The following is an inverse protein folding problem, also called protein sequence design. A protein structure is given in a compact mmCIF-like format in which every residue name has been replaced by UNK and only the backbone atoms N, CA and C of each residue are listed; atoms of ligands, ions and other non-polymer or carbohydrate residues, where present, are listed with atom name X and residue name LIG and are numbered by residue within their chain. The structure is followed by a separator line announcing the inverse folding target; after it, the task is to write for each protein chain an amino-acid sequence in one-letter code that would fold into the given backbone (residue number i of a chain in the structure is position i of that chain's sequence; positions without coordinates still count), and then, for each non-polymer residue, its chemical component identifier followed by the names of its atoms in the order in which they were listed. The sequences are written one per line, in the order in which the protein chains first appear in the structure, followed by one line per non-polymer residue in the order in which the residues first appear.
data_IF_143706926841
#
_entry.id   IF_143706926841
#
_cell.length_a   1.000
_cell.length_b   1.000
_cell.length_c   1.000
_cell.angle_alpha   90.00
_cell.angle_beta   90.00
_cell.angle_gamma   90.00
#
_symmetry.space_group_name_H-M   'P 1'
#
loop_
_entity.id
_entity.type
_entity.pdbx_description
1 polymer ?
#
# COMPACT_ATOMS: atom_id res chain seq x y z
N UNK A 1 23.54 -28.20 12.89
CA UNK A 1 21.82 -28.51 13.17
C UNK A 1 21.24 -27.36 13.49
N UNK A 2 21.36 -26.96 11.94
CA UNK A 2 20.56 -25.53 11.81
C UNK A 2 18.76 -25.48 12.27
N UNK A 3 18.40 -24.81 13.20
CA UNK A 3 16.81 -24.90 13.15
C UNK A 3 16.51 -24.07 12.16
N UNK A 4 15.70 -24.26 11.09
CA UNK A 4 15.18 -22.92 10.06
C UNK A 4 13.76 -22.59 10.94
N UNK A 5 13.46 -21.54 11.15
CA UNK A 5 12.24 -20.73 11.81
C UNK A 5 11.25 -20.82 10.54
N UNK A 6 10.28 -21.55 10.25
CA UNK A 6 9.74 -21.12 9.20
C UNK A 6 8.90 -20.02 9.46
N UNK A 7 8.79 -19.07 8.74
CA UNK A 7 7.85 -17.72 8.93
C UNK A 7 6.44 -18.34 8.72
N UNK A 8 5.14 -18.10 9.56
CA UNK A 8 3.90 -19.02 9.29
C UNK A 8 3.15 -17.50 8.77
N UNK A 9 2.66 -17.43 7.65
CA UNK A 9 1.50 -16.59 7.33
C UNK A 9 0.39 -16.64 7.53
N UNK A 10 -0.22 -15.73 8.18
CA UNK A 10 -1.74 -15.97 8.92
C UNK A 10 -2.89 -15.74 7.50
N UNK A 11 -3.44 -16.46 7.30
CA UNK A 11 -4.91 -15.64 6.19
C UNK A 11 -6.19 -15.51 6.70
N UNK A 12 -6.72 -14.55 7.52
CA UNK A 12 -7.65 -14.92 7.83
C UNK A 12 -9.08 -14.41 6.53
N UNK A 13 -9.77 -15.70 6.84
CA UNK A 13 -11.09 -16.37 5.86
C UNK A 13 -12.31 -15.49 6.71
N UNK A 14 -13.03 -14.03 6.38
CA UNK A 14 -14.11 -13.64 6.83
C UNK A 14 -15.33 -14.51 6.00
N UNK A 15 -16.13 -15.29 7.10
CA UNK A 15 -17.02 -15.70 7.01
C UNK A 15 -18.17 -15.18 7.08
N UNK A 16 -19.55 -15.07 6.05
CA UNK A 16 -21.07 -14.54 6.49
C UNK A 16 -22.04 -15.52 7.70
N UNK A 17 -22.15 -15.23 8.28
CA UNK A 17 -23.08 -15.89 9.06
C UNK A 17 -24.94 -16.37 8.30
N UNK A 18 -24.84 -17.27 8.34
CA UNK A 18 -26.19 -17.67 8.31
C UNK A 18 -27.00 -18.22 9.78
N UNK A 19 -27.95 -17.78 10.20
CA UNK A 19 -28.18 -18.14 11.31
C UNK A 19 -28.46 -19.88 11.28
N UNK A 20 -27.78 -20.29 12.90
CA UNK A 20 -28.28 -21.36 13.76
C UNK A 20 -27.73 -22.36 13.62
N UNK A 21 -26.28 -22.57 13.76
CA UNK A 21 -25.19 -23.43 13.78
C UNK A 21 -24.63 -23.06 15.34
N UNK A 22 -24.24 -23.89 16.44
CA UNK A 22 -23.03 -23.66 17.61
C UNK A 22 -22.08 -23.57 16.33
N UNK A 23 -21.77 -22.24 16.66
CA UNK A 23 -20.68 -21.51 16.70
C UNK A 23 -19.45 -22.42 17.40
N UNK A 24 -18.78 -23.56 16.02
CA UNK A 24 -17.38 -24.15 16.51
C UNK A 24 -16.43 -22.77 15.91
N UNK A 25 -15.59 -22.55 16.79
CA UNK A 25 -14.07 -21.39 16.09
C UNK A 25 -13.79 -22.05 14.93
N UNK A 26 -13.58 -21.16 14.16
CA UNK A 26 -12.97 -21.36 13.01
C UNK A 26 -11.61 -21.75 12.81
N UNK A 27 -11.37 -22.94 12.78
CA UNK A 27 -10.04 -23.75 12.29
C UNK A 27 -9.18 -23.19 11.78
N UNK A 28 -8.34 -21.94 12.07
CA UNK A 28 -7.08 -21.50 11.41
C UNK A 28 -6.05 -22.70 11.12
N UNK A 29 -6.22 -22.49 9.66
CA UNK A 29 -5.12 -23.30 8.89
C UNK A 29 -4.28 -22.45 8.14
N UNK A 30 -2.88 -23.11 8.03
CA UNK A 30 -1.81 -22.69 7.29
C UNK A 30 -2.01 -23.16 5.44
N UNK A 31 -2.27 -22.41 4.43
CA UNK A 31 -2.79 -22.55 3.63
C UNK A 31 -1.76 -23.23 2.72
N UNK A 32 -0.36 -21.94 2.76
CA UNK A 32 0.71 -21.89 2.01
C UNK A 32 2.05 -21.77 3.06
N UNK A 33 2.55 -22.21 2.94
CA UNK A 33 4.09 -22.17 3.73
C UNK A 33 5.04 -21.75 2.57
N UNK A 34 5.34 -20.50 2.80
CA UNK A 34 6.28 -19.89 1.62
C UNK A 34 8.09 -20.14 2.29
N UNK A 35 8.48 -20.87 1.26
CA UNK A 35 9.72 -21.33 1.64
C UNK A 35 11.16 -20.09 0.88
N UNK A 36 10.42 -18.98 -0.06
CA UNK A 36 11.47 -18.26 -0.78
C UNK A 36 10.82 -16.99 -0.71
N UNK A 37 9.91 -16.78 0.15
CA UNK A 37 9.55 -15.18 0.58
C UNK A 37 8.91 -14.76 1.58
N UNK A 38 8.72 -13.70 1.88
CA UNK A 38 8.25 -12.97 3.13
C UNK A 38 6.77 -12.05 2.13
N UNK A 39 5.69 -12.69 2.66
CA UNK A 39 4.17 -12.11 1.72
C UNK A 39 4.64 -10.85 2.42
N UNK A 40 4.07 -9.86 2.27
CA UNK A 40 3.65 -8.06 2.11
C UNK A 40 2.21 -8.02 1.45
N UNK A 41 1.27 -7.07 2.47
CA UNK A 41 0.30 -7.05 2.23
C UNK A 41 -0.62 -8.07 2.42
N UNK A 42 -1.98 -7.43 1.56
CA UNK A 42 -3.44 -8.26 1.50
C UNK A 42 -3.21 -9.19 0.52
N UNK A 43 -3.90 -10.44 0.44
CA UNK A 43 -4.06 -11.31 -0.86
C UNK A 43 -5.38 -10.84 -1.46
N UNK A 44 -5.26 -10.59 -2.82
CA UNK A 44 -6.38 -10.25 -3.68
C UNK A 44 -7.36 -11.58 -4.43
N UNK A 45 -8.51 -12.03 -4.42
CA UNK A 45 -8.44 -13.10 -5.54
C UNK A 45 -8.68 -12.82 -7.09
N UNK A 46 -7.93 -13.45 -7.72
CA UNK A 46 -8.70 -13.39 -8.93
C UNK A 46 -9.93 -13.76 -9.07
N UNK A 47 -10.13 -13.71 -10.63
CA UNK A 47 -11.13 -13.88 -11.44
C UNK A 47 -11.09 -15.41 -11.77
N UNK A 48 -10.39 -16.20 -12.03
CA UNK A 48 -9.63 -17.16 -12.15
C UNK A 48 -9.69 -18.30 -10.45
N UNK A 49 -10.45 -17.61 -9.49
CA UNK A 49 -10.65 -17.99 -8.22
C UNK A 49 -9.57 -18.33 -7.33
N UNK A 50 -8.00 -17.74 -7.78
CA UNK A 50 -6.69 -18.04 -6.98
C UNK A 50 -6.52 -16.36 -6.53
N UNK A 51 -5.37 -16.79 -5.45
CA UNK A 51 -5.16 -15.61 -4.42
C UNK A 51 -3.53 -15.46 -5.84
N UNK A 52 -3.65 -13.90 -5.30
CA UNK A 52 -2.41 -13.34 -5.40
C UNK A 52 -1.71 -12.34 -4.80
N UNK A 53 -0.36 -12.39 -4.85
CA UNK A 53 -0.40 -11.57 -3.94
C UNK A 53 1.71 -10.97 -4.27
N UNK A 54 2.21 -10.39 -3.32
CA UNK A 54 3.38 -9.63 -3.16
C UNK A 54 4.59 -10.21 -1.98
N UNK A 55 5.50 -10.82 -2.66
CA UNK A 55 6.88 -11.20 -1.46
C UNK A 55 7.83 -10.64 -1.57
N UNK A 56 8.70 -10.47 -0.38
CA UNK A 56 10.24 -10.12 -0.51
C UNK A 56 10.66 -11.31 -0.40
N UNK A 57 12.25 -11.33 -0.96
CA UNK A 57 12.67 -12.78 -0.93
C UNK A 57 13.16 -12.76 0.51
N UNK A 58 13.56 -14.19 1.16
CA UNK A 58 14.24 -14.30 2.43
C UNK A 58 15.65 -14.14 2.35
N UNK A 59 16.38 -13.97 0.94
CA UNK A 59 17.45 -13.99 0.95
C UNK A 59 17.99 -12.51 0.47
N UNK A 60 19.23 -12.80 0.35
CA UNK A 60 19.88 -11.61 -0.39
C UNK A 60 19.69 -11.32 -1.85
N UNK A 61 19.17 -12.67 -2.56
CA UNK A 61 18.55 -12.24 -3.95
C UNK A 61 18.38 -11.15 -4.32
N UNK A 62 18.15 -10.18 -4.98
CA UNK A 62 17.60 -8.60 -5.41
C UNK A 62 16.53 -9.48 -6.19
N UNK A 63 15.04 -8.96 -5.68
CA UNK A 63 13.86 -9.18 -6.50
C UNK A 63 13.08 -9.62 -5.55
N UNK A 64 11.60 -9.04 -5.24
CA UNK A 64 10.56 -8.81 -4.81
C UNK A 64 9.53 -9.72 -5.62
N UNK A 65 8.57 -10.40 -5.40
CA UNK A 65 8.49 -11.82 -6.52
C UNK A 65 6.97 -11.39 -6.59
N UNK A 66 5.97 -11.43 -7.43
CA UNK A 66 4.34 -11.89 -7.43
C UNK A 66 3.99 -12.76 -7.29
N UNK A 67 2.95 -13.31 -7.02
CA UNK A 67 2.63 -14.94 -6.67
C UNK A 67 1.52 -14.95 -6.49
N UNK A 68 1.14 -16.13 -7.06
CA UNK A 68 -0.16 -16.79 -7.59
C UNK A 68 -0.60 -18.20 -6.49
N UNK A 69 -1.36 -17.95 -5.75
CA UNK A 69 -1.86 -19.53 -4.84
C UNK A 69 -3.51 -20.04 -5.34
N UNK A 70 -3.49 -21.31 -5.10
CA UNK A 70 -4.82 -21.92 -5.40
C UNK A 70 -5.58 -21.88 -3.78
N UNK A 71 -6.65 -21.64 -3.39
CA UNK A 71 -7.58 -21.23 -2.55
C UNK A 71 -7.01 -22.70 -1.64
N UNK A 72 -6.75 -23.75 -2.24
CA UNK A 72 -6.89 -25.04 -1.11
C UNK A 72 -5.19 -25.07 -0.98
N UNK A 73 -4.33 -23.98 -1.16
CA UNK A 73 -2.27 -24.04 -0.99
C UNK A 73 -1.85 -25.31 -2.03
N UNK A 74 -2.75 -25.36 -3.00
CA UNK A 74 -1.89 -25.57 -4.51
C UNK A 74 -1.49 -25.43 -4.97
N UNK A 75 -0.41 -25.03 -6.24
CA UNK A 75 -0.36 -24.18 -7.76
C UNK A 75 0.57 -23.08 -6.90
N UNK A 76 1.35 -22.77 -5.86
CA UNK A 76 1.89 -21.55 -5.46
C UNK A 76 3.53 -21.67 -6.25
N UNK A 77 3.26 -20.53 -7.50
CA UNK A 77 4.31 -19.96 -8.11
C UNK A 77 4.76 -19.01 -8.40
N UNK A 78 5.20 -18.39 -8.44
CA UNK A 78 5.94 -16.98 -8.97
C UNK A 78 5.58 -16.66 -10.11
N UNK A 79 5.03 -15.45 -10.26
CA UNK A 79 4.65 -15.23 -11.59
C UNK A 79 4.86 -13.90 -12.33
N UNK A 80 5.72 -13.29 -11.21
CA UNK A 80 6.83 -12.39 -11.92
C UNK A 80 7.73 -12.13 -10.77
N UNK A 81 9.63 -11.81 -11.36
CA UNK A 81 10.05 -11.73 -10.13
C UNK A 81 11.13 -10.13 -10.79
N UNK A 82 10.20 -9.01 -9.80
CA UNK A 82 10.48 -7.72 -10.11
C UNK A 82 12.06 -7.61 -10.53
N UNK A 83 13.01 -6.86 -11.08
CA UNK A 83 13.98 -7.06 -11.62
C UNK A 83 14.56 -5.77 -11.21
N UNK A 84 15.93 -5.72 -10.74
CA UNK A 84 16.53 -4.39 -10.40
C UNK A 84 15.89 -3.05 -10.96
N UNK A 85 15.54 -2.90 -12.21
CA UNK A 85 15.40 -1.61 -12.76
C UNK A 85 13.89 -1.79 -12.93
N UNK A 86 13.11 -2.62 -12.60
CA UNK A 86 11.77 -2.61 -12.20
C UNK A 86 11.30 -1.95 -11.11
N UNK A 87 11.79 -2.48 -9.91
CA UNK A 87 10.87 -1.45 -8.74
C UNK A 87 11.58 -1.91 -7.83
N UNK A 88 11.90 -1.72 -6.30
CA UNK A 88 12.82 -2.58 -5.18
C UNK A 88 11.41 -2.54 -3.97
N UNK A 89 11.19 -3.56 -2.89
CA UNK A 89 10.54 -3.46 -1.62
C UNK A 89 8.34 -3.17 -2.43
N UNK A 90 8.15 -4.12 -2.62
CA UNK A 90 6.62 -4.05 -3.04
C UNK A 90 6.29 -3.58 -1.97
N UNK A 91 5.69 -2.87 -1.01
CA UNK A 91 5.47 -2.43 0.35
C UNK A 91 3.86 -2.47 0.63
N UNK A 92 3.03 -2.11 -0.30
CA UNK A 92 1.35 -2.43 -0.35
C UNK A 92 1.40 -3.90 -0.99
N UNK A 93 -0.21 -4.41 -0.59
CA UNK A 93 -0.68 -5.40 -1.69
C UNK A 93 -1.32 -5.67 -2.69
N UNK A 94 -2.03 -6.04 -3.33
CA UNK A 94 -2.15 -5.93 -5.07
C UNK A 94 -3.55 -5.71 -4.93
N UNK A 95 -4.14 -4.59 -5.39
CA UNK A 95 -5.65 -4.36 -6.17
C UNK A 95 -6.21 -5.29 -7.89
N UNK A 96 -7.10 -6.31 -7.80
CA UNK A 96 -7.43 -6.36 -9.03
C UNK A 96 -8.22 -5.46 -9.37
N UNK A 97 -8.20 -4.26 -10.38
CA UNK A 97 -9.07 -3.72 -10.81
C UNK A 97 -9.74 -3.85 -11.95
N UNK A 98 -10.99 -3.37 -12.14
CA UNK A 98 -12.31 -3.39 -13.32
C UNK A 98 -11.64 -4.03 -14.54
N UNK A 99 -10.26 -3.62 -15.19
CA UNK A 99 -10.03 -4.01 -16.35
C UNK A 99 -9.19 -5.39 -16.29
N UNK A 100 -9.15 -6.71 -15.01
CA UNK A 100 -9.06 -7.10 -14.86
C UNK A 100 -7.25 -7.84 -14.73
N UNK A 101 -6.79 -6.55 -14.59
CA UNK A 101 -5.62 -6.42 -14.32
C UNK A 101 -4.97 -6.13 -12.77
N UNK A 102 -3.57 -6.76 -12.82
CA UNK A 102 -3.30 -6.65 -10.81
C UNK A 102 -2.59 -5.00 -10.83
N UNK A 103 -2.76 -4.19 -10.02
CA UNK A 103 -2.01 -3.17 -8.95
C UNK A 103 -1.41 -3.04 -8.50
N UNK A 104 -0.21 -2.41 -7.90
CA UNK A 104 0.63 -2.77 -6.74
C UNK A 104 1.35 -1.49 -6.91
N UNK A 105 1.86 -0.97 -5.31
CA UNK A 105 3.06 -0.36 -4.96
C UNK A 105 4.19 -0.83 -4.95
N UNK A 106 4.84 0.15 -5.25
CA UNK A 106 6.59 0.00 -4.21
C UNK A 106 7.22 0.87 -3.80
N UNK A 107 7.35 0.53 -2.33
CA UNK A 107 8.40 1.73 -1.54
C UNK A 107 9.50 2.43 -1.91
N UNK A 108 10.50 2.00 -2.64
CA UNK A 108 11.61 2.04 -3.27
C UNK A 108 11.70 2.03 -4.70
N UNK A 109 12.01 2.87 -5.90
CA UNK A 109 12.28 2.71 -7.44
C UNK A 109 13.45 1.96 -7.32
N UNK A 110 13.98 2.24 -8.35
CA UNK A 110 14.98 1.68 -9.13
C UNK A 110 16.30 1.30 -8.36
N UNK A 111 17.14 0.35 -8.30
CA UNK A 111 17.96 -0.10 -7.87
C UNK A 111 18.97 1.09 -8.04
N UNK A 112 19.97 1.22 -7.06
CA UNK A 112 21.47 2.70 -7.29
C UNK A 112 20.95 3.73 -7.31
N UNK A 113 19.80 4.21 -7.36
CA UNK A 113 18.84 5.31 -7.19
C UNK A 113 18.71 5.36 -5.79
N UNK A 114 19.19 6.28 -5.24
CA UNK A 114 19.14 7.02 -3.71
C UNK A 114 18.03 8.09 -3.43
N UNK A 115 17.54 8.20 -4.55
CA UNK A 115 16.25 9.24 -4.36
C UNK A 115 14.79 8.91 -4.69
N UNK A 116 15.21 7.50 -4.94
CA UNK A 116 14.08 7.20 -5.48
C UNK A 116 13.29 6.43 -4.62
N UNK A 117 11.79 7.28 -4.89
CA UNK A 117 10.51 7.47 -3.94
C UNK A 117 9.49 6.78 -4.18
N UNK A 118 9.41 5.53 -4.80
CA UNK A 118 8.91 4.69 -5.00
C UNK A 118 7.87 4.40 -6.44
N UNK A 119 7.20 3.28 -6.53
CA UNK A 119 6.17 3.50 -8.30
C UNK A 119 5.22 2.65 -7.78
N UNK A 120 3.96 2.73 -9.20
CA UNK A 120 3.29 2.13 -9.19
C UNK A 120 3.04 1.26 -10.67
N UNK A 121 2.91 -0.07 -10.47
CA UNK A 121 3.17 -0.97 -11.68
C UNK A 121 1.62 -1.73 -11.80
N UNK A 122 1.58 -2.25 -13.04
CA UNK A 122 0.33 -2.83 -13.29
C UNK A 122 1.18 -4.52 -13.98
N UNK A 123 0.59 -5.79 -13.99
CA UNK A 123 0.44 -6.59 -14.88
C UNK A 123 -0.70 -7.47 -14.24
N UNK A 124 -0.82 -8.33 -15.72
CA UNK A 124 -1.58 -9.07 -15.83
C UNK A 124 -1.63 -10.55 -14.71
N UNK A 125 -3.11 -11.11 -14.57
CA UNK A 125 -2.72 -12.03 -13.58
C UNK A 125 -1.95 -13.71 -14.26
N UNK A 126 -1.83 -13.63 -15.55
CA UNK A 126 -1.05 -14.62 -16.26
C UNK A 126 0.38 -14.52 -15.99
N UNK A 127 1.46 -13.27 -15.50
CA UNK A 127 2.15 -12.87 -15.09
C UNK A 127 3.21 -12.46 -15.85
N UNK A 128 2.08 -11.63 -17.16
CA UNK A 128 2.45 -10.78 -18.63
C UNK A 128 2.29 -9.90 -18.11
N UNK A 129 3.19 -8.70 -19.24
CA UNK A 129 2.55 -7.50 -19.06
C UNK A 129 3.29 -6.79 -17.90
N UNK A 130 3.59 -7.02 -17.63
CA UNK A 130 4.38 -6.21 -16.46
C UNK A 130 4.84 -4.88 -16.92
N UNK A 131 4.63 -3.89 -15.92
CA UNK A 131 4.98 -2.44 -16.30
C UNK A 131 4.62 -1.27 -15.47
N UNK A 132 5.72 -0.72 -15.45
CA UNK A 132 5.85 0.52 -14.54
C UNK A 132 4.99 1.61 -14.77
N UNK A 133 3.58 2.00 -14.46
CA UNK A 133 2.96 3.32 -14.95
C UNK A 133 3.29 4.77 -14.09
N UNK A 134 3.91 4.60 -13.05
CA UNK A 134 4.19 6.01 -12.57
C UNK A 134 5.24 5.47 -11.82
N UNK A 135 6.02 7.05 -11.88
CA UNK A 135 7.67 6.96 -10.45
C UNK A 135 7.08 8.22 -10.31
N UNK A 136 7.33 7.74 -8.27
CA UNK A 136 7.17 9.05 -7.50
C UNK A 136 8.39 9.87 -8.23
N UNK A 137 8.20 11.26 -8.01
CA UNK A 137 9.12 12.37 -8.46
C UNK A 137 10.29 12.40 -7.51
N UNK A 138 11.85 12.03 -7.84
CA UNK A 138 13.45 12.25 -6.93
C UNK A 138 13.12 12.95 -5.61
N UNK A 139 13.34 12.36 -4.14
CA UNK A 139 13.54 13.01 -3.11
C UNK A 139 14.51 13.95 -3.50
N UNK A 140 14.63 15.61 -3.81
CA UNK A 140 15.80 16.60 -3.94
C UNK A 140 16.17 17.11 -2.58
N UNK A 141 15.42 17.12 -1.68
CA UNK A 141 15.41 17.76 -0.56
C UNK A 141 14.62 17.13 0.76
N UNK A 142 15.63 17.48 2.04
CA UNK A 142 14.41 17.07 3.27
C UNK A 142 14.07 18.19 3.75
N UNK A 143 12.81 18.45 4.60
CA UNK A 143 12.31 19.86 5.18
C UNK A 143 13.38 19.88 7.15
N UNK A 144 13.42 20.65 7.79
CA UNK A 144 13.85 20.65 8.92
C UNK A 144 13.86 19.36 10.34
N UNK A 145 12.56 18.32 9.63
CA UNK A 145 12.62 17.61 10.00
C UNK A 145 13.09 16.28 9.45
N UNK A 146 14.09 15.98 8.48
CA UNK A 146 14.57 15.32 7.51
C UNK A 146 13.53 14.80 7.23
N UNK A 147 12.19 14.76 6.96
CA UNK A 147 11.16 14.34 5.91
C UNK A 147 11.72 14.85 4.73
N UNK A 148 11.61 13.72 3.86
CA UNK A 148 11.74 13.75 1.66
C UNK A 148 10.66 14.76 1.26
N UNK A 149 11.13 15.78 0.69
CA UNK A 149 10.05 16.70 -0.01
C UNK A 149 10.36 16.22 -1.77
N UNK A 150 9.31 16.37 -2.36
CA UNK A 150 9.23 16.59 -4.12
C UNK A 150 7.79 16.88 -3.92
N UNK A 151 7.69 16.84 -5.51
CA UNK A 151 6.21 17.38 -5.75
C UNK A 151 4.76 16.52 -5.95
N UNK A 152 4.91 15.14 -5.72
CA UNK A 152 4.08 14.09 -5.76
C UNK A 152 3.54 13.31 -4.63
N UNK A 153 4.64 12.93 -3.81
CA UNK A 153 4.58 11.83 -2.65
C UNK A 153 5.83 11.07 -2.65
N UNK A 154 6.22 10.50 -1.58
CA UNK A 154 7.03 9.27 -1.81
C UNK A 154 6.57 8.33 -0.94
N UNK A 155 7.22 6.90 -1.14
CA UNK A 155 7.30 5.80 -0.29
C UNK A 155 5.46 4.96 -0.27
N UNK A 156 4.98 5.12 -1.36
CA UNK A 156 3.43 4.23 -1.33
C UNK A 156 3.87 2.75 -0.55
N UNK A 157 3.36 3.13 0.65
CA UNK A 157 3.51 1.61 0.95
C UNK A 157 2.20 1.12 1.54
N UNK A 158 0.59 1.65 1.33
CA UNK A 158 -0.44 1.19 1.42
C UNK A 158 -1.00 0.64 -0.03
N UNK A 159 -1.98 -0.02 0.01
CA UNK A 159 -2.55 -0.75 -1.08
C UNK A 159 -3.50 0.22 -1.63
N UNK A 160 -3.22 0.23 -3.03
CA UNK A 160 -4.21 1.02 -4.08
C UNK A 160 -5.49 0.56 -3.78
N UNK A 161 -6.41 1.53 -4.53
CA UNK A 161 -7.98 1.03 -3.95
C UNK A 161 -8.91 1.95 -5.50
N UNK A 162 -9.42 1.28 -6.54
CA UNK A 162 -10.21 1.49 -7.30
C UNK A 162 -11.28 2.40 -6.65
N UNK A 163 -12.03 3.68 -7.60
CA UNK A 163 -12.90 4.42 -7.40
C UNK A 163 -13.99 4.05 -8.77
N UNK A 164 -15.02 4.47 -8.23
CA UNK A 164 -16.27 4.18 -9.37
C UNK A 164 -15.96 4.98 -10.35
N UNK A 165 -14.81 5.97 -10.59
CA UNK A 165 -14.80 6.42 -11.66
C UNK A 165 -13.24 5.94 -12.77
N UNK A 166 -12.88 4.70 -12.05
CA UNK A 166 -12.26 3.64 -12.41
C UNK A 166 -10.33 4.34 -12.70
N UNK A 167 -10.39 5.60 -12.02
CA UNK A 167 -9.04 5.75 -11.38
C UNK A 167 -8.75 4.94 -9.94
N UNK A 168 -7.45 4.75 -9.96
CA UNK A 168 -6.39 3.92 -8.79
C UNK A 168 -6.32 4.98 -7.55
N UNK A 169 -6.41 5.00 -6.35
CA UNK A 169 -6.14 6.41 -5.56
C UNK A 169 -5.50 5.39 -4.14
N UNK A 170 -4.47 6.14 -3.90
CA UNK A 170 -3.34 5.62 -3.02
C UNK A 170 -2.93 6.45 -2.13
N UNK A 171 -2.41 5.99 -1.49
CA UNK A 171 -1.47 7.48 -0.27
C UNK A 171 0.12 6.77 -0.48
N UNK A 172 0.64 8.58 -0.56
CA UNK A 172 2.07 8.38 0.12
C UNK A 172 2.70 8.60 1.47
N UNK A 173 3.71 7.44 1.91
CA UNK A 173 3.87 8.40 3.51
C UNK A 173 4.36 9.26 3.83
N UNK A 174 5.29 9.76 3.00
CA UNK A 174 6.13 10.83 2.61
C UNK A 174 6.32 11.58 1.56
N UNK A 175 7.05 12.85 1.48
CA UNK A 175 6.73 13.46 0.15
C UNK A 175 5.75 14.78 0.00
N UNK A 176 5.75 15.02 -0.93
CA UNK A 176 4.89 16.08 -1.53
C UNK A 176 5.32 17.03 -0.74
N UNK A 177 5.19 18.49 -1.50
CA UNK A 177 5.35 19.57 -0.88
C UNK A 177 6.35 20.24 0.41
N UNK A 178 5.01 19.25 1.25
CA UNK A 178 5.76 19.84 2.99
C UNK A 178 6.24 18.27 3.38
N UNK A 179 6.89 17.13 2.46
CA UNK A 179 7.17 15.81 3.46
C UNK A 179 6.77 14.93 4.24
N UNK A 180 5.64 15.50 4.51
CA UNK A 180 4.22 14.89 5.54
C UNK A 180 3.73 13.75 4.97
N UNK A 181 3.39 13.66 3.43
CA UNK A 181 2.89 12.33 2.79
C UNK A 181 1.78 13.38 2.07
N UNK A 182 0.81 12.84 1.22
CA UNK A 182 0.07 12.40 0.17
C UNK A 182 -1.09 11.86 -0.01
N UNK A 183 -2.44 12.40 -0.44
CA UNK A 183 -2.59 11.63 -1.10
C UNK A 183 -3.22 11.58 -2.67
N UNK A 184 -3.29 10.73 -3.67
CA UNK A 184 -3.20 10.91 -4.97
C UNK A 184 -3.93 10.24 -5.80
N UNK A 185 -4.87 10.33 -7.33
CA UNK A 185 -5.29 9.44 -8.09
C UNK A 185 -4.54 9.38 -9.37
N UNK A 186 -4.54 8.42 -10.00
CA UNK A 186 -4.01 8.16 -11.27
C UNK A 186 -4.74 7.40 -12.21
N UNK A 187 -4.47 7.42 -13.07
CA UNK A 187 -5.35 6.65 -14.52
C UNK A 187 -4.76 5.26 -14.32
N UNK A 188 -5.45 3.89 -14.92
CA UNK A 188 -4.78 2.67 -14.93
C UNK A 188 -3.77 2.75 -15.76
N UNK A 189 -3.71 3.56 -17.25
CA UNK A 189 -2.56 3.61 -17.94
C UNK A 189 -1.20 4.89 -17.59
N UNK A 190 -1.57 5.44 -16.17
CA UNK A 190 -0.57 6.23 -15.80
C UNK A 190 -0.22 7.17 -16.25
N UNK A 191 -1.24 8.01 -17.42
CA UNK A 191 -1.24 9.34 -17.75
C UNK A 191 -2.12 10.28 -17.50
N UNK A 192 -2.48 10.14 -16.46
CA UNK A 192 -3.20 11.26 -15.33
C UNK A 192 -2.92 10.78 -14.16
N UNK A 193 -1.98 11.57 -13.93
CA UNK A 193 -1.68 11.22 -12.12
C UNK A 193 -2.09 12.63 -11.42
N UNK A 194 -2.65 13.17 -10.37
CA UNK A 194 -3.16 14.22 -9.54
C UNK A 194 -3.10 13.74 -7.86
N UNK A 195 -2.14 14.32 -7.43
CA UNK A 195 -2.11 15.31 -6.00
C UNK A 195 -3.87 15.48 -5.32
N UNK A 196 -4.42 14.79 -4.88
CA UNK A 196 -5.66 15.18 -4.28
C UNK A 196 -5.44 15.97 -2.71
N UNK A 197 -4.06 15.47 -2.40
CA UNK A 197 -3.97 16.53 -0.86
C UNK A 197 -2.93 16.27 -0.25
N UNK A 198 -2.15 16.93 -0.21
CA UNK A 198 -0.25 17.36 1.04
C UNK A 198 -0.80 17.67 2.13
N UNK A 199 -0.57 16.43 3.02
CA UNK A 199 -0.67 16.91 4.38
C UNK A 199 0.28 17.97 4.88
N UNK A 200 -0.33 19.09 5.66
CA UNK A 200 0.06 19.86 6.11
C UNK A 200 1.31 19.90 6.55
N UNK A 201 2.53 20.36 6.53
CA UNK A 201 3.88 20.87 6.75
C UNK A 201 3.59 20.82 8.57
N UNK A 202 4.48 20.13 9.21
CA UNK A 202 4.78 20.39 10.88
C UNK A 202 4.82 21.21 11.13
N UNK A 203 3.93 21.58 11.95
CA UNK A 203 3.89 22.91 13.06
C UNK A 203 4.62 22.97 13.97
N UNK A 204 5.28 21.86 14.91
CA UNK A 204 5.71 21.53 16.09
C UNK A 204 6.08 20.17 16.30
N UNK A 205 6.48 20.08 17.36
CA UNK A 205 6.99 18.47 18.06
C UNK A 205 6.46 19.01 19.69
N UNK A 206 6.03 17.51 19.80
CA UNK A 206 4.92 17.65 20.87
C UNK A 206 6.27 17.04 21.68
N UNK A 207 6.54 17.47 23.58
CA UNK A 207 7.99 17.17 24.24
C UNK A 207 8.19 15.73 24.17
N UNK A 208 7.26 14.75 23.61
CA UNK A 208 7.86 13.54 23.48
C UNK A 208 8.26 13.48 22.01
N UNK A 209 8.56 13.70 21.15
CA UNK A 209 8.90 14.11 19.75
C UNK A 209 8.19 13.32 18.72
N UNK A 210 6.89 13.77 19.09
CA UNK A 210 5.77 13.37 18.07
C UNK A 210 5.70 14.64 17.46
N UNK A 211 5.67 14.12 16.00
CA UNK A 211 4.79 15.55 14.84
C UNK A 211 3.91 15.59 14.85
N UNK A 212 3.46 17.00 15.32
CA UNK A 212 2.29 17.89 15.13
C UNK A 212 2.07 18.75 13.78
N UNK A 213 0.98 18.44 12.90
CA UNK A 213 0.60 19.01 12.06
C UNK A 213 -0.85 19.47 12.03
N UNK A 214 -2.25 20.13 11.21
CA UNK A 214 -3.49 20.06 11.78
C UNK A 214 -4.23 19.41 10.87
N UNK A 215 -3.68 18.31 10.24
CA UNK A 215 -4.80 17.71 9.31
C UNK A 215 -4.05 16.17 9.52
N UNK A 216 -2.67 15.76 9.88
CA UNK A 216 -2.34 14.31 10.14
C UNK A 216 -0.86 14.54 9.43
N UNK A 217 -0.50 13.15 9.59
CA UNK A 217 0.65 12.85 8.59
C UNK A 217 1.19 11.70 8.67
N UNK A 218 2.12 11.13 7.77
CA UNK A 218 2.03 9.76 7.40
C UNK A 218 1.10 8.74 7.00
N UNK A 219 0.69 8.80 6.20
CA UNK A 219 -0.61 8.20 5.57
C UNK A 219 0.12 7.06 5.18
N UNK A 220 -0.32 5.40 6.12
CA UNK A 220 0.25 4.30 5.61
C UNK A 220 -0.69 3.44 5.46
N UNK A 221 -1.86 3.37 5.95
CA UNK A 221 -3.14 2.52 5.34
C UNK A 221 -3.79 3.03 4.12
N UNK A 222 -4.61 2.11 3.66
CA UNK A 222 -5.05 1.87 2.19
C UNK A 222 -6.52 2.23 2.62
N UNK A 223 -6.71 3.88 1.41
CA UNK A 223 -8.30 4.59 1.29
C UNK A 223 -8.74 2.95 1.54
N UNK A 224 -10.41 4.04 1.92
CA UNK A 224 -11.43 2.88 1.64
C UNK A 224 -12.53 3.66 0.97
N UNK A 225 -13.17 3.29 0.18
CA UNK A 225 -14.06 4.08 -0.72
C UNK A 225 -15.70 3.96 -0.20
N UNK A 226 -16.25 4.85 0.35
CA UNK A 226 -17.39 4.53 0.73
C UNK A 226 -18.27 4.95 -0.14
N UNK A 227 -19.91 4.33 0.00
CA UNK A 227 -21.29 4.79 -0.73
C UNK A 227 -21.70 6.14 -0.93
N UNK A 228 -20.77 7.21 -0.11
CA UNK A 228 -20.90 8.43 0.19
C UNK A 228 -20.19 9.47 -0.59
N UNK A 229 -19.62 8.98 -1.80
CA UNK A 229 -18.59 9.28 -2.64
C UNK A 229 -17.22 10.04 -1.97
N UNK A 230 -17.03 9.70 -0.77
CA UNK A 230 -15.57 9.82 -0.10
C UNK A 230 -14.76 8.59 -0.22
N UNK A 231 -13.49 8.76 0.33
CA UNK A 231 -12.58 7.69 0.60
C UNK A 231 -12.32 8.63 2.13
N UNK A 232 -11.86 7.42 2.97
CA UNK A 232 -11.69 7.26 4.58
C UNK A 232 -10.30 6.84 4.32
N UNK A 233 -9.46 7.29 5.33
CA UNK A 233 -8.32 7.14 5.99
C UNK A 233 -7.95 7.56 7.05
N UNK A 234 -6.46 6.80 7.49
CA UNK A 234 -6.27 7.27 8.57
C UNK A 234 -4.22 7.45 8.29
N UNK A 235 -4.05 8.51 9.27
CA UNK A 235 -2.01 9.13 9.27
C UNK A 235 -1.66 8.54 10.45
N UNK A 236 -0.41 7.88 10.40
CA UNK A 236 -0.11 7.29 11.78
C UNK A 236 0.51 8.78 12.48
N UNK A 237 0.94 9.68 12.07
CA UNK A 237 1.58 10.90 12.61
C UNK A 237 -0.05 12.21 12.27
N UNK A 238 0.84 13.38 13.01
CA UNK A 238 0.00 14.70 13.16
C UNK A 238 -1.36 14.42 13.61
N UNK A 239 -1.65 15.46 13.34
CA UNK A 239 -2.86 15.73 14.31
C UNK A 239 -2.44 16.52 15.65
N UNK A 240 -3.08 17.48 16.09
CA UNK A 240 -2.88 18.25 17.47
C UNK A 240 -2.14 17.39 18.66
N UNK A 241 -2.23 16.28 18.82
CA UNK A 241 -1.46 15.49 19.87
C UNK A 241 -0.19 14.51 19.10
N UNK A 242 -0.06 14.72 17.42
CA UNK A 242 1.01 13.87 17.22
C UNK A 242 0.67 12.58 16.67
N UNK A 243 -0.46 11.62 17.09
CA UNK A 243 -0.48 10.59 16.87
C UNK A 243 -1.63 10.13 15.78
N UNK A 244 -1.86 10.47 15.21
CA UNK A 244 -2.50 10.81 13.90
C UNK A 244 -4.38 11.04 14.07
N UNK A 245 -4.75 10.86 12.99
CA UNK A 245 -6.04 11.30 12.48
C UNK A 245 -6.51 10.16 11.58
N UNK A 246 -8.04 9.87 11.78
CA UNK A 246 -8.80 9.87 10.69
C UNK A 246 -9.60 11.26 10.20
N UNK A 247 -9.23 10.43 8.67
CA UNK A 247 -9.98 11.65 7.71
C UNK A 247 -10.65 11.12 6.82
N UNK A 248 -11.37 11.85 6.02
CA UNK A 248 -12.07 12.02 4.82
C UNK A 248 -11.62 12.91 3.66
N UNK A 249 -12.14 12.32 2.35
CA UNK A 249 -11.74 13.40 1.39
C UNK A 249 -12.82 12.67 0.38
N UNK A 250 -13.42 14.02 -0.54
CA UNK A 250 -14.11 13.59 -1.58
C UNK A 250 -13.19 12.82 -3.05
N UNK A 251 -13.85 12.01 -3.54
CA UNK A 251 -13.29 11.34 -4.96
C UNK A 251 -12.63 12.17 -5.94
N UNK A 252 -13.46 13.71 -6.01
CA UNK A 252 -12.18 14.93 -6.54
C UNK A 252 -11.37 15.32 -5.80
N UNK A 253 -11.09 15.29 -4.42
CA UNK A 253 -10.31 16.01 -3.86
C UNK A 253 -10.52 16.83 -3.24
N UNK A 254 -11.80 16.97 -3.07
CA UNK A 254 -12.09 18.17 -2.43
C UNK A 254 -13.09 17.93 -0.88
N UNK A 255 -13.22 18.70 -0.64
CA UNK A 255 -13.86 18.44 0.99
C UNK A 255 -13.23 17.39 2.42
N UNK A 256 -11.71 17.50 2.26
CA UNK A 256 -10.85 16.91 2.98
C UNK A 256 -11.38 17.25 4.37
N UNK A 257 -11.55 16.69 5.40
CA UNK A 257 -11.92 16.85 6.76
C UNK A 257 -11.23 15.75 7.89
N UNK A 258 -10.71 16.62 8.83
CA UNK A 258 -10.30 15.42 9.90
C UNK A 258 -11.55 14.86 10.67
N UNK A 259 -11.65 14.13 11.26
CA UNK A 259 -12.91 13.37 11.81
C UNK A 259 -12.54 13.11 13.08
N UNK A 260 -11.17 12.48 13.66
CA UNK A 260 -11.05 12.50 14.58
C UNK A 260 -9.55 12.89 14.84
N UNK A 261 -8.94 12.96 16.20
CA UNK A 261 -7.36 13.23 16.49
C UNK A 261 -7.45 12.25 17.56
N UNK A 262 -6.09 11.27 17.58
CA UNK A 262 -6.02 10.36 18.45
C UNK A 262 -5.49 10.93 19.62
N UNK A 263 -5.34 10.73 20.82
CA UNK A 263 -4.64 11.13 21.86
C UNK A 263 -3.98 9.83 22.62
N UNK A 264 -3.70 9.96 23.90
CA UNK A 264 -2.99 9.10 24.40
C UNK A 264 -3.68 8.37 25.48
#
# INVERSE_FOLDING_TARGET
MSRIRSALALVALGLSAVAGHAQTSPAISTIVAFSLSNPVGNLVQGADGALYGVGRPATSIPGAVIYRAALDGSDVRTLYQLKPDDALSPAGGLVLASDGLLYGTTKFGQAGQIDSAGSIFKIAAAGTGFQIIHRFAPVTASNQDLNPINTNGAYPEAELVEGADGYLYGVARAGGPNGTGTIFKISRDGTDFKLLHSFAAVTSSTTSGLTVTVDGAAPTGPLVASTDNFFYGTTSQGGANGRGVVFRIAFDGTGFQVLHEFSA
#
